data_IF_279271931691
#
_entry.id   IF_279271931691
#
_cell.length_a   1.000
_cell.length_b   1.000
_cell.length_c   1.000
_cell.angle_alpha   90.00
_cell.angle_beta   90.00
_cell.angle_gamma   90.00
#
_symmetry.space_group_name_H-M   'P 1'
#
loop_
_entity.id
_entity.type
_entity.pdbx_description
1 polymer ?
#
# COMPACT_ATOMS: atom_id res chain seq x y z
N UNK A 1 -6.11 -29.48 13.33
CA UNK A 1 -5.51 -29.11 12.37
C UNK A 1 -5.57 -27.36 11.99
N UNK A 2 -4.47 -27.28 12.60
CA UNK A 2 -4.64 -25.46 12.46
C UNK A 2 -3.65 -25.10 11.37
N UNK A 3 -4.11 -24.54 10.32
CA UNK A 3 -3.15 -23.81 9.36
C UNK A 3 -2.26 -22.69 9.93
N UNK A 4 -0.73 -22.62 9.18
CA UNK A 4 -0.18 -22.26 10.31
C UNK A 4 -0.23 -20.79 9.30
N UNK A 5 -0.16 -19.79 10.20
CA UNK A 5 0.08 -18.03 9.81
C UNK A 5 0.91 -17.83 8.74
N UNK A 6 0.59 -17.83 7.63
CA UNK A 6 0.86 -17.68 6.87
C UNK A 6 1.98 -16.18 6.77
N UNK A 7 3.10 -16.36 6.73
CA UNK A 7 4.15 -15.61 7.38
C UNK A 7 4.27 -14.53 5.98
N UNK A 8 4.17 -13.03 5.97
CA UNK A 8 3.98 -12.06 5.89
C UNK A 8 5.38 -11.90 5.82
N UNK A 9 6.16 -12.89 4.82
CA UNK A 9 7.44 -12.60 4.01
C UNK A 9 7.32 -11.51 3.15
N UNK A 10 8.29 -10.83 3.09
CA UNK A 10 8.11 -9.18 3.13
C UNK A 10 8.67 -9.56 1.57
N UNK A 11 7.68 -9.44 0.63
CA UNK A 11 7.75 -9.77 -0.63
C UNK A 11 8.11 -8.32 -1.01
N UNK A 12 9.41 -8.12 -1.31
CA UNK A 12 9.85 -6.81 -2.21
C UNK A 12 8.94 -6.28 -3.07
N UNK A 13 8.04 -5.76 -2.81
CA UNK A 13 7.07 -4.99 -3.76
C UNK A 13 7.14 -4.62 -5.46
N UNK A 14 7.39 -5.57 -5.58
CA UNK A 14 7.67 -5.20 -6.96
C UNK A 14 6.50 -5.09 -8.06
N UNK A 15 5.38 -5.04 -7.59
CA UNK A 15 3.48 -4.40 -8.01
C UNK A 15 3.42 -3.43 -7.81
N UNK A 16 2.60 -2.89 -8.70
CA UNK A 16 2.06 -1.46 -8.85
C UNK A 16 1.35 -1.29 -7.44
N UNK A 17 1.31 -0.14 -6.95
CA UNK A 17 0.29 0.74 -5.79
C UNK A 17 -0.09 1.43 -6.45
N UNK A 18 -1.72 1.81 -5.53
CA UNK A 18 -2.28 2.73 -5.77
C UNK A 18 -2.31 3.18 -4.41
N UNK A 19 -2.73 4.65 -4.61
CA UNK A 19 -2.53 5.78 -3.73
C UNK A 19 -4.02 5.42 -2.91
N UNK A 20 -4.54 5.69 -2.03
CA UNK A 20 -5.39 5.45 -1.31
C UNK A 20 -6.06 6.52 -0.25
N UNK A 21 -6.64 7.76 -0.29
CA UNK A 21 -6.36 8.36 0.98
C UNK A 21 -7.68 7.50 2.51
N UNK A 22 -6.73 7.70 3.78
CA UNK A 22 -7.45 6.54 5.24
C UNK A 22 -8.08 8.36 5.93
N UNK A 23 -9.15 8.03 6.01
CA UNK A 23 -10.18 8.64 6.94
C UNK A 23 -9.99 9.17 8.42
N UNK A 24 -8.73 8.36 9.10
CA UNK A 24 -8.40 7.99 10.19
C UNK A 24 -7.46 9.18 10.35
N UNK A 25 -6.86 9.06 9.56
CA UNK A 25 -5.27 10.10 9.45
C UNK A 25 -5.10 10.90 8.20
N UNK A 26 -6.20 11.11 7.19
CA UNK A 26 -6.30 12.10 6.29
C UNK A 26 -5.12 12.04 5.54
N UNK A 27 -4.37 10.81 5.06
CA UNK A 27 -3.38 11.08 4.66
C UNK A 27 -3.26 9.47 3.44
N UNK A 28 -2.85 10.08 2.30
CA UNK A 28 -2.64 9.14 1.12
C UNK A 28 -1.85 8.25 1.33
N UNK A 29 -2.26 6.78 0.97
CA UNK A 29 -0.80 5.57 1.55
C UNK A 29 -0.80 4.73 0.22
N UNK A 30 0.33 4.11 -0.39
CA UNK A 30 0.75 3.44 -1.06
C UNK A 30 -0.09 1.86 -0.69
N UNK A 31 -1.14 1.50 -1.70
CA UNK A 31 -1.74 0.15 -1.20
C UNK A 31 -1.22 -0.74 -2.39
N UNK A 32 -0.52 -2.34 -2.12
CA UNK A 32 0.03 -2.93 -3.00
C UNK A 32 -1.66 -3.25 -4.23
N UNK A 33 -1.72 -3.38 -4.85
CA UNK A 33 -2.91 -4.16 -6.15
C UNK A 33 -3.29 -5.26 -5.30
N UNK A 34 -2.73 -6.05 -5.21
CA UNK A 34 -3.06 -7.34 -4.65
C UNK A 34 -3.70 -6.98 -3.39
N UNK A 35 -3.09 -6.37 -2.05
CA UNK A 35 -3.53 -6.25 -0.87
C UNK A 35 -5.32 -5.29 -0.94
N UNK A 36 -5.64 -4.78 -2.41
CA UNK A 36 -6.79 -4.47 -2.80
C UNK A 36 -8.28 -5.63 -3.20
N UNK A 37 -7.71 -6.35 -3.80
CA UNK A 37 -8.22 -7.78 -4.02
C UNK A 37 -8.51 -8.15 -2.54
N UNK A 38 -7.35 -8.66 -1.91
CA UNK A 38 -7.84 -9.32 -0.48
C UNK A 38 -8.95 -8.40 0.44
N UNK A 39 -8.35 -7.50 0.43
CA UNK A 39 -9.27 -6.31 1.49
C UNK A 39 -10.70 -5.85 1.26
N UNK A 40 -10.80 -6.02 -0.27
CA UNK A 40 -12.72 -6.26 -0.63
C UNK A 40 -12.97 -7.28 0.06
N UNK A 41 -12.21 -8.87 -0.37
CA UNK A 41 -12.92 -9.94 -0.13
C UNK A 41 -12.95 -10.31 1.12
N UNK A 42 -11.85 -9.84 1.95
CA UNK A 42 -11.78 -10.70 3.66
C UNK A 42 -11.44 -9.84 4.48
N UNK A 43 -11.38 -8.38 4.70
CA UNK A 43 -11.13 -7.62 5.58
C UNK A 43 -12.02 -6.05 5.49
N UNK A 44 -13.03 -6.55 5.47
CA UNK A 44 -14.14 -5.50 5.23
C UNK A 44 -13.83 -4.49 4.74
N UNK A 45 -13.08 -3.90 3.36
CA UNK A 45 -12.57 -2.73 2.95
C UNK A 45 -11.47 -2.29 3.22
N UNK A 46 -10.71 -3.21 4.46
CA UNK A 46 -9.73 -2.32 4.91
C UNK A 46 -7.99 -3.11 3.87
N UNK A 47 -7.23 -2.44 4.19
CA UNK A 47 -6.07 -2.35 2.69
C UNK A 47 -4.91 -2.20 4.05
N UNK A 48 -3.98 -3.39 3.71
CA UNK A 48 -2.17 -2.84 4.11
C UNK A 48 -2.13 -2.31 3.17
N UNK A 49 -0.99 -0.63 3.71
CA UNK A 49 -0.08 -0.04 2.47
C UNK A 49 1.11 -0.27 3.17
N UNK A 50 1.92 -0.37 2.00
CA UNK A 50 3.30 -0.73 2.35
C UNK A 50 4.37 0.63 3.07
N UNK A 51 3.67 1.38 4.19
CA UNK A 51 4.18 1.86 5.02
C UNK A 51 3.89 1.06 6.34
N UNK A 52 3.32 -0.11 6.45
CA UNK A 52 2.49 -0.53 7.52
C UNK A 52 1.25 -0.33 7.65
N UNK A 53 0.87 0.75 7.44
CA UNK A 53 -0.81 1.17 8.03
C UNK A 53 -1.67 0.84 7.61
N UNK A 54 -2.66 0.13 8.31
CA UNK A 54 -4.06 -0.83 7.81
C UNK A 54 -4.66 0.94 8.01
N UNK A 55 -5.42 0.82 5.94
CA UNK A 55 -6.04 2.26 5.62
C UNK A 55 -7.49 1.79 5.68
N UNK A 56 -8.82 2.60 6.22
CA UNK A 56 -9.54 3.02 6.20
C UNK A 56 -9.74 3.81 5.05
N UNK A 57 -10.68 3.17 3.94
CA UNK A 57 -10.48 4.05 2.64
C UNK A 57 -11.17 5.34 3.18
N UNK A 58 -11.04 6.75 2.87
CA UNK A 58 -12.28 7.83 2.84
C UNK A 58 -13.25 7.56 1.18
N UNK A 59 -14.26 8.12 1.27
CA UNK A 59 -15.02 7.79 0.54
C UNK A 59 -14.38 8.86 -0.47
N UNK A 60 -15.14 8.41 -2.05
CA UNK A 60 -14.08 9.21 -3.41
C UNK A 60 -14.67 10.44 -3.65
N UNK A 61 -15.55 10.88 -2.77
CA UNK A 61 -16.19 12.60 -2.84
C UNK A 61 -15.42 13.29 -1.93
N UNK A 62 -14.27 12.88 -1.02
CA UNK A 62 -13.48 13.71 -0.28
C UNK A 62 -12.41 13.77 -0.75
N UNK A 63 -11.81 15.49 -0.55
CA UNK A 63 -10.31 15.34 -1.28
C UNK A 63 -9.08 14.40 -0.80
N UNK A 64 -8.30 14.19 -1.85
CA UNK A 64 -7.27 13.43 -1.45
C UNK A 64 -6.03 14.00 -0.13
N UNK A 65 -6.06 13.58 0.29
CA UNK A 65 -4.84 13.43 1.53
C UNK A 65 -3.36 13.70 1.56
N UNK A 66 -3.10 14.53 1.95
CA UNK A 66 -1.09 14.86 1.91
C UNK A 66 -0.54 13.31 1.86
N UNK A 67 0.28 13.17 0.86
CA UNK A 67 0.99 11.52 1.01
C UNK A 67 1.92 11.44 2.19
N UNK A 68 1.32 10.21 2.43
CA UNK A 68 2.41 9.65 3.94
C UNK A 68 3.31 9.83 3.61
N UNK A 69 4.85 10.44 4.23
CA UNK A 69 5.72 10.37 4.13
C UNK A 69 6.77 9.03 3.85
N UNK A 70 6.47 7.90 4.70
CA UNK A 70 6.93 6.91 5.03
C UNK A 70 6.73 5.98 3.44
N UNK A 71 5.39 6.50 2.97
CA UNK A 71 5.21 5.97 1.36
C UNK A 71 5.59 6.51 0.95
N UNK A 72 5.87 7.88 0.58
CA UNK A 72 6.81 8.47 -0.36
C UNK A 72 8.54 8.06 -0.44
N UNK A 73 8.88 7.83 0.63
CA UNK A 73 10.25 7.30 0.89
C UNK A 73 10.43 6.48 -0.43
N UNK A 74 9.63 5.13 0.11
CA UNK A 74 9.26 3.96 -0.13
C UNK A 74 9.52 4.26 -1.70
N UNK A 75 8.46 5.17 -2.31
CA UNK A 75 8.00 5.17 -3.75
C UNK A 75 9.80 5.60 -4.66
N UNK A 76 10.14 6.59 -3.81
CA UNK A 76 11.35 7.29 -4.20
C UNK A 76 12.39 6.22 -4.70
N UNK A 77 12.37 5.68 -3.64
CA UNK A 77 13.17 4.02 -3.18
C UNK A 77 12.91 3.20 -4.47
N UNK A 78 12.03 3.18 -4.68
CA UNK A 78 11.37 2.08 -5.72
C UNK A 78 12.17 2.66 -7.26
N UNK A 79 11.72 3.82 -7.11
CA UNK A 79 11.88 4.47 -8.64
C UNK A 79 13.10 4.69 -8.88
N UNK A 80 14.03 4.61 -7.75
CA UNK A 80 15.83 4.73 -7.71
C UNK A 80 16.25 3.55 -8.16
N UNK A 81 15.80 2.86 -8.23
CA UNK A 81 15.87 1.01 -8.21
C UNK A 81 15.97 1.00 -9.47
N UNK A 82 15.13 0.97 -10.19
CA UNK A 82 14.16 1.06 -11.55
C UNK A 82 15.43 1.54 -12.67
N UNK A 83 15.33 3.03 -12.04
CA UNK A 83 16.06 3.87 -13.16
C UNK A 83 17.55 2.85 -13.55
N UNK A 84 18.13 2.63 -12.40
CA UNK A 84 19.87 2.37 -12.18
C UNK A 84 19.61 0.88 -13.40
N UNK A 85 18.13 0.14 -13.30
CA UNK A 85 17.87 -1.11 -14.03
C UNK A 85 17.65 -0.69 -15.22
N UNK A 86 17.44 0.00 -16.19
CA UNK A 86 17.85 0.75 -17.40
C UNK A 86 18.43 1.67 -17.57
N UNK A 87 19.91 1.60 -17.17
CA UNK A 87 20.95 1.91 -17.54
C UNK A 87 22.30 1.04 -18.12
N UNK A 88 21.66 -0.28 -18.54
CA UNK A 88 22.48 -1.58 -18.70
C UNK A 88 22.16 -2.05 -19.94
#
# INVERSE_FOLDING_TARGET
MSRPHEQWESSEHGGTTISVTCVIDGRCHSVPDEELAIGIAYRGGQYSAVCGHVVTPAPMVSPDGDLCPACAERDASHRRRRGLRFRR
#
